data_IF_232702536041
#
_entry.id   IF_232702536041
#
_cell.length_a   1.000
_cell.length_b   1.000
_cell.length_c   1.000
_cell.angle_alpha   90.00
_cell.angle_beta   90.00
_cell.angle_gamma   90.00
#
_symmetry.space_group_name_H-M   'P 1'
#
loop_
_entity.id
_entity.type
_entity.pdbx_description
1 polymer ?
#
# COMPACT_ATOMS: atom_id res chain seq x y z
N UNK A 1 5.81 -22.70 3.99
CA UNK A 1 7.08 -22.06 4.30
C UNK A 1 7.13 -22.41 5.65
N UNK A 2 7.43 -22.00 6.35
CA UNK A 2 7.59 -21.88 8.02
C UNK A 2 7.89 -20.73 8.76
N UNK A 3 7.03 -19.92 9.43
CA UNK A 3 7.20 -19.08 10.70
C UNK A 3 6.96 -19.28 12.06
N UNK A 4 8.15 -18.63 13.26
CA UNK A 4 7.83 -18.26 14.59
C UNK A 4 7.03 -17.10 14.76
N UNK A 5 5.59 -17.23 15.46
CA UNK A 5 5.31 -15.84 16.01
C UNK A 5 4.21 -16.07 17.35
N UNK A 6 4.59 -15.30 18.14
CA UNK A 6 3.63 -15.23 19.29
C UNK A 6 2.49 -15.43 18.61
N UNK A 7 1.82 -15.12 18.18
CA UNK A 7 0.70 -14.84 17.31
C UNK A 7 0.33 -14.93 15.83
N UNK A 8 -0.37 -15.82 15.09
CA UNK A 8 -0.39 -15.31 13.41
C UNK A 8 -0.79 -14.08 13.38
N UNK A 9 0.14 -13.85 12.21
CA UNK A 9 0.41 -12.44 11.73
C UNK A 9 -0.06 -12.32 10.10
N UNK A 10 -0.80 -13.41 9.80
CA UNK A 10 -1.36 -13.78 8.48
C UNK A 10 -2.75 -14.15 8.25
N UNK A 11 -3.74 -14.00 7.26
CA UNK A 11 -5.08 -15.02 7.62
C UNK A 11 -5.37 -15.72 6.03
N UNK A 12 -5.49 -17.17 6.02
CA UNK A 12 -5.65 -18.02 5.08
C UNK A 12 -6.90 -17.27 4.31
N UNK A 13 -6.74 -17.21 2.71
CA UNK A 13 -7.55 -16.18 1.75
C UNK A 13 -6.89 -14.71 1.46
N UNK A 14 -6.43 -14.12 2.29
CA UNK A 14 -6.08 -12.59 1.86
C UNK A 14 -4.21 -12.89 1.11
N UNK A 15 -4.78 -11.82 0.26
CA UNK A 15 -3.28 -11.78 -0.55
C UNK A 15 -2.83 -10.17 0.16
N UNK A 16 -0.80 -10.29 -0.23
CA UNK A 16 -0.20 -9.71 0.61
C UNK A 16 1.16 -9.12 -0.52
N UNK A 17 1.23 -7.83 -0.18
CA UNK A 17 2.25 -7.50 -1.13
C UNK A 17 3.52 -8.01 -0.15
N UNK A 18 4.51 -8.69 -1.34
CA UNK A 18 5.93 -8.74 -0.71
C UNK A 18 6.76 -7.75 -1.62
N UNK A 19 7.77 -8.07 -1.59
CA UNK A 19 8.95 -8.30 -2.74
C UNK A 19 9.06 -8.89 -3.38
N UNK A 20 8.81 -10.35 -3.61
CA UNK A 20 8.82 -11.01 -4.47
C UNK A 20 7.23 -11.29 -5.19
N UNK A 21 6.21 -9.95 -4.80
CA UNK A 21 5.10 -10.11 -5.55
C UNK A 21 4.04 -10.34 -4.80
N UNK A 22 2.69 -10.16 -5.29
CA UNK A 22 1.74 -10.64 -4.75
C UNK A 22 1.53 -12.02 -4.20
N UNK A 23 1.64 -12.49 -3.27
CA UNK A 23 1.29 -13.83 -2.12
C UNK A 23 -0.02 -14.07 -1.59
N UNK A 24 -0.48 -15.07 -2.17
CA UNK A 24 -1.66 -15.45 -1.92
C UNK A 24 -1.59 -16.58 -0.38
N UNK A 25 -2.58 -16.57 0.98
CA UNK A 25 -2.29 -17.53 1.69
C UNK A 25 -3.18 -18.14 2.04
N UNK A 26 -3.12 -19.37 1.09
CA UNK A 26 -3.66 -20.52 1.33
C UNK A 26 -4.33 -21.09 2.17
N UNK A 27 -2.97 -21.62 3.00
CA UNK A 27 -3.66 -22.02 4.31
C UNK A 27 -2.18 -21.67 5.74
N UNK A 28 -2.92 -21.46 7.22
CA UNK A 28 -2.17 -21.33 8.18
C UNK A 28 -2.61 -22.10 8.96
N UNK A 29 -1.72 -23.29 9.22
CA UNK A 29 -1.50 -24.02 10.10
C UNK A 29 -0.10 -24.23 11.11
N UNK A 30 -0.36 -24.44 12.69
CA UNK A 30 -0.09 -24.79 13.42
C UNK A 30 0.72 -26.33 13.66
N UNK A 31 2.62 -26.20 13.92
CA UNK A 31 2.74 -27.12 13.96
C UNK A 31 3.98 -27.28 14.94
N UNK A 32 4.46 -28.57 15.68
CA UNK A 32 5.42 -28.85 16.96
C UNK A 32 6.44 -28.62 15.85
N UNK A 33 7.86 -28.14 16.10
CA UNK A 33 8.90 -28.37 15.65
C UNK A 33 9.59 -29.61 15.29
N UNK A 34 9.25 -30.71 16.70
CA UNK A 34 9.44 -32.07 16.55
C UNK A 34 8.15 -32.72 15.62
N UNK A 35 7.13 -32.19 15.25
CA UNK A 35 6.44 -32.39 13.98
C UNK A 35 6.29 -32.22 12.79
N UNK A 36 7.44 -31.34 12.08
CA UNK A 36 7.38 -30.78 10.79
C UNK A 36 8.21 -31.87 9.81
N UNK A 37 7.23 -32.33 9.16
CA UNK A 37 7.68 -33.28 8.40
C UNK A 37 8.58 -32.86 6.71
N UNK A 38 9.19 -34.10 6.50
CA UNK A 38 10.44 -33.71 5.37
C UNK A 38 9.55 -33.13 4.08
N UNK A 39 8.34 -33.51 3.82
CA UNK A 39 7.34 -32.98 2.94
C UNK A 39 7.53 -31.61 2.64
N UNK A 40 7.19 -31.04 3.73
CA UNK A 40 6.82 -29.79 3.95
C UNK A 40 7.72 -28.81 4.31
N UNK A 41 9.03 -29.28 4.80
CA UNK A 41 10.15 -29.17 4.63
C UNK A 41 10.74 -28.34 3.26
N UNK A 42 10.85 -29.81 2.35
CA UNK A 42 11.35 -29.53 0.92
C UNK A 42 9.94 -28.26 0.07
N UNK A 43 8.85 -28.78 0.46
CA UNK A 43 8.05 -27.71 -0.10
C UNK A 43 8.08 -26.18 0.48
N UNK A 44 8.60 -25.80 1.23
CA UNK A 44 9.19 -25.03 1.71
C UNK A 44 10.74 -24.23 1.52
N UNK A 45 11.68 -25.75 0.65
CA UNK A 45 12.86 -24.65 -0.22
C UNK A 45 13.59 -25.40 1.00
N UNK A 46 13.47 -26.12 2.05
CA UNK A 46 14.65 -26.76 2.74
C UNK A 46 15.13 -27.97 2.30
N UNK A 47 16.05 -27.72 2.59
CA UNK A 47 17.08 -29.52 2.07
C UNK A 47 16.32 -30.76 2.67
N UNK A 48 16.40 -30.47 4.49
CA UNK A 48 15.90 -30.92 5.48
C UNK A 48 14.81 -29.98 6.55
N UNK A 49 14.39 -31.19 7.47
CA UNK A 49 13.76 -30.62 8.55
C UNK A 49 15.03 -30.58 9.21
N UNK A 50 15.67 -30.32 9.76
CA UNK A 50 16.95 -30.01 10.27
C UNK A 50 17.06 -28.43 10.04
N UNK A 51 17.22 -28.36 8.87
CA UNK A 51 17.85 -27.00 8.32
C UNK A 51 16.45 -25.76 8.29
N UNK A 52 15.08 -26.19 8.25
CA UNK A 52 14.08 -25.50 8.22
C UNK A 52 13.67 -25.02 9.68
N UNK A 53 14.30 -26.47 10.76
CA UNK A 53 14.19 -25.81 12.22
C UNK A 53 15.21 -24.59 12.64
N UNK A 54 16.30 -24.54 12.32
CA UNK A 54 17.43 -24.06 12.50
C UNK A 54 17.30 -22.86 12.05
N UNK A 55 16.58 -22.15 10.61
CA UNK A 55 16.25 -21.01 9.97
C UNK A 55 15.00 -20.20 10.86
N UNK A 56 14.17 -21.30 11.48
CA UNK A 56 13.53 -20.78 12.60
C UNK A 56 13.34 -19.26 13.68
N UNK A 57 13.55 -17.87 13.13
CA UNK A 57 13.98 -16.71 13.58
C UNK A 57 12.40 -16.32 14.78
N UNK A 58 12.73 -16.32 16.18
CA UNK A 58 11.53 -15.86 16.91
C UNK A 58 12.31 -16.41 18.14
N UNK A 59 11.21 -15.34 19.69
CA UNK A 59 11.04 -16.01 20.95
C UNK A 59 11.09 -17.48 20.62
N UNK A 60 12.18 -18.32 21.38
CA UNK A 60 12.24 -20.16 21.46
C UNK A 60 10.75 -20.08 22.20
N UNK A 61 10.06 -20.87 22.37
CA UNK A 61 8.58 -21.74 22.59
C UNK A 61 7.20 -20.60 22.01
N UNK A 62 7.65 -19.42 21.14
CA UNK A 62 6.58 -19.35 20.47
C UNK A 62 6.01 -19.88 19.67
N UNK A 63 4.40 -20.14 19.08
CA UNK A 63 4.14 -21.25 17.76
C UNK A 63 4.92 -21.51 16.88
N UNK A 64 5.02 -22.30 15.84
CA UNK A 64 5.45 -22.33 14.20
C UNK A 64 4.61 -22.75 13.85
N UNK A 65 3.92 -21.71 12.99
CA UNK A 65 3.06 -22.03 12.06
C UNK A 65 3.75 -21.92 10.49
N UNK A 66 3.49 -23.96 9.60
CA UNK A 66 3.04 -23.74 8.49
C UNK A 66 2.33 -22.60 7.47
N UNK A 67 3.04 -22.28 6.50
CA UNK A 67 1.93 -21.67 5.66
C UNK A 67 2.23 -22.07 4.14
N UNK A 68 1.46 -22.30 3.96
CA UNK A 68 1.14 -22.56 2.49
C UNK A 68 0.51 -21.31 1.29
N UNK A 69 1.47 -21.22 0.89
CA UNK A 69 1.41 -19.85 -0.64
C UNK A 69 1.33 -19.88 -1.78
N UNK A 70 0.92 -19.38 -2.61
CA UNK A 70 1.66 -18.85 -3.75
C UNK A 70 1.22 -17.68 -4.76
N UNK A 71 2.24 -17.50 -5.44
CA UNK A 71 1.85 -16.28 -6.60
C UNK A 71 1.07 -16.06 -6.71
N UNK A 72 0.00 -14.58 -6.24
CA UNK A 72 -1.53 -14.57 -7.00
C UNK A 72 -1.12 -14.60 -8.83
N UNK A 73 -1.88 -14.81 -9.35
CA UNK A 73 -1.94 -14.88 -10.58
C UNK A 73 -2.35 -13.67 -11.43
N UNK A 74 -3.25 -12.95 -10.75
CA UNK A 74 -3.99 -11.81 -11.49
C UNK A 74 -3.05 -10.37 -11.03
N UNK A 75 -3.19 -9.87 -12.59
CA UNK A 75 -2.66 -8.24 -12.25
C UNK A 75 -3.07 -7.71 -10.93
N UNK A 76 -1.82 -6.93 -10.43
CA UNK A 76 -2.45 -5.94 -9.23
C UNK A 76 -3.47 -4.81 -9.72
N UNK A 77 -4.28 -5.33 -8.82
CA UNK A 77 -5.56 -4.04 -9.08
C UNK A 77 -5.34 -3.03 -8.58
N UNK A 78 -4.42 -2.56 -7.99
CA UNK A 78 -3.92 -0.98 -7.74
C UNK A 78 -3.37 -0.66 -8.85
N UNK A 79 -2.33 -1.52 -9.51
CA UNK A 79 -1.75 -0.86 -10.64
C UNK A 79 -2.35 -0.72 -11.89
N UNK A 80 -3.62 -1.47 -12.41
CA UNK A 80 -4.95 -1.40 -13.04
C UNK A 80 -5.32 0.00 -12.59
N UNK A 81 -5.83 0.05 -11.59
CA UNK A 81 -6.44 1.61 -11.29
C UNK A 81 -5.11 2.57 -11.64
N UNK A 82 -4.58 2.33 -10.97
CA UNK A 82 -2.98 3.41 -11.18
C UNK A 82 -2.72 4.08 -12.84
N UNK A 83 -2.81 2.71 -13.91
CA UNK A 83 -2.54 2.71 -15.41
C UNK A 83 -4.07 3.71 -16.02
N UNK A 84 -5.13 3.68 -15.52
CA UNK A 84 -6.48 4.08 -15.79
C UNK A 84 -6.33 5.48 -16.36
N UNK A 85 -6.16 6.15 -17.36
CA UNK A 85 -5.91 7.47 -17.93
C UNK A 85 -7.10 8.31 -18.06
N UNK A 86 -8.34 7.49 -18.64
CA UNK A 86 -9.48 8.14 -19.07
C UNK A 86 -10.44 7.41 -17.57
N UNK A 87 -11.42 8.95 -16.76
CA UNK A 87 -12.05 8.71 -15.87
C UNK A 87 -13.48 8.82 -16.31
N UNK A 88 -14.36 8.07 -16.06
CA UNK A 88 -15.68 8.18 -16.39
C UNK A 88 -16.03 9.40 -14.89
N UNK A 89 -17.46 9.60 -15.40
CA UNK A 89 -18.32 10.51 -14.54
C UNK A 89 -18.40 9.63 -13.01
N UNK A 90 -19.13 8.52 -13.41
CA UNK A 90 -18.62 7.39 -11.80
C UNK A 90 -17.49 7.38 -11.07
N UNK A 91 -16.51 7.04 -12.24
CA UNK A 91 -14.66 6.79 -11.68
C UNK A 91 -14.47 8.16 -10.62
N UNK A 92 -14.77 9.18 -11.13
CA UNK A 92 -14.40 10.91 -10.85
C UNK A 92 -15.69 11.03 -9.42
N UNK A 93 -16.54 10.88 -9.36
CA UNK A 93 -17.19 10.55 -8.26
C UNK A 93 -16.74 9.70 -6.90
N UNK A 94 -16.37 8.34 -7.43
CA UNK A 94 -16.50 7.48 -6.48
C UNK A 94 -14.35 7.74 -5.41
N UNK A 95 -13.73 8.52 -6.87
CA UNK A 95 -12.65 9.03 -5.94
C UNK A 95 -13.02 10.32 -4.78
N UNK A 96 -13.75 11.14 -5.83
CA UNK A 96 -14.04 12.06 -4.47
C UNK A 96 -14.74 11.90 -3.43
N UNK A 97 -15.24 10.76 -2.94
CA UNK A 97 -16.27 10.32 -1.94
C UNK A 97 -15.31 9.73 -0.91
N UNK A 98 -14.14 8.91 -1.91
CA UNK A 98 -13.37 8.52 -0.98
C UNK A 98 -11.98 9.22 -0.55
N UNK A 99 -11.81 10.46 -1.03
CA UNK A 99 -10.82 11.58 -0.72
C UNK A 99 -12.02 12.35 0.51
N UNK A 100 -12.97 12.29 0.17
CA UNK A 100 -13.79 13.35 1.34
C UNK A 100 -14.05 12.65 2.54
N UNK A 101 -13.75 10.85 3.12
CA UNK A 101 -14.11 10.36 3.55
C UNK A 101 -12.31 10.33 4.26
N UNK A 102 -11.53 10.30 3.54
CA UNK A 102 -10.00 10.65 4.07
C UNK A 102 -9.90 11.78 4.71
N UNK A 103 -10.19 13.22 4.25
CA UNK A 103 -10.09 14.13 4.85
C UNK A 103 -11.01 14.27 5.88
N UNK A 104 -12.32 13.64 6.16
CA UNK A 104 -12.82 13.52 7.36
C UNK A 104 -12.75 13.42 8.35
N UNK A 105 -11.88 12.20 8.00
CA UNK A 105 -11.68 10.96 9.29
C UNK A 105 -10.14 11.82 9.58
N UNK A 106 -9.93 12.78 9.34
CA UNK A 106 -7.74 13.61 9.38
C UNK A 106 -8.48 14.06 10.99
N UNK A 107 -7.74 14.20 11.93
CA UNK A 107 -7.47 14.87 13.21
C UNK A 107 -6.69 16.31 12.92
N UNK A 108 -6.09 16.48 11.37
CA UNK A 108 -5.63 17.77 11.55
C UNK A 108 -6.26 18.25 9.89
N UNK A 109 -7.78 18.33 10.06
CA UNK A 109 -8.28 18.77 8.86
C UNK A 109 -8.14 18.43 7.80
N UNK A 110 -8.59 18.62 6.24
CA UNK A 110 -8.54 17.94 4.92
C UNK A 110 -6.73 18.25 4.75
N UNK A 111 -6.37 16.92 3.68
CA UNK A 111 -4.67 17.11 3.51
C UNK A 111 -4.87 16.54 1.87
N UNK A 112 -6.20 15.70 1.10
CA UNK A 112 -6.07 14.85 0.51
C UNK A 112 -5.72 16.05 -1.21
N UNK A 113 -6.46 16.72 -1.17
CA UNK A 113 -6.25 17.72 -2.20
C UNK A 113 -4.68 18.45 -2.02
N UNK A 114 -4.33 19.30 -0.94
CA UNK A 114 -3.04 19.41 -0.73
C UNK A 114 -1.73 18.59 -1.74
N UNK A 115 -1.85 17.67 -0.79
CA UNK A 115 -1.03 16.39 -0.95
C UNK A 115 -0.84 15.68 -2.66
N UNK A 116 -1.96 16.07 -3.12
CA UNK A 116 -1.93 15.52 -4.60
C UNK A 116 -1.07 16.86 -5.30
N UNK A 117 -1.84 18.04 -5.19
CA UNK A 117 -1.26 19.03 -5.82
C UNK A 117 0.11 19.54 -5.58
N UNK A 118 0.94 18.85 -4.19
CA UNK A 118 2.29 19.04 -4.37
C UNK A 118 3.12 18.30 -4.91
N UNK A 119 2.32 17.15 -5.22
CA UNK A 119 3.11 15.76 -5.63
C UNK A 119 2.90 15.78 -7.13
N UNK A 120 2.38 16.93 -7.81
CA UNK A 120 1.74 17.17 -8.72
C UNK A 120 2.75 18.21 -9.52
N UNK A 121 2.73 18.99 -8.40
CA UNK A 121 3.86 20.21 -8.55
C UNK A 121 5.59 19.76 -8.36
N UNK A 122 5.47 18.68 -7.60
CA UNK A 122 7.23 18.28 -7.25
C UNK A 122 7.47 16.87 -7.17
N UNK A 123 7.48 16.48 -8.45
CA UNK A 123 7.62 14.93 -8.91
C UNK A 123 8.70 14.97 -8.42
N UNK A 124 9.31 13.62 -8.05
CA UNK A 124 10.43 13.05 -7.47
C UNK A 124 11.04 13.87 -6.34
N UNK A 125 10.65 14.73 -5.81
CA UNK A 125 10.85 15.29 -4.56
C UNK A 125 11.38 14.38 -3.03
N UNK A 126 11.72 14.72 -2.25
CA UNK A 126 11.97 13.24 -1.07
C UNK A 126 10.36 14.35 -0.29
N UNK A 127 9.82 12.81 0.36
CA UNK A 127 8.90 12.95 1.03
C UNK A 127 9.08 13.97 2.21
N UNK A 128 10.37 13.70 3.30
CA UNK A 128 10.59 15.17 4.11
C UNK A 128 10.63 16.19 3.45
N UNK A 129 10.40 16.59 2.27
CA UNK A 129 10.55 17.63 2.28
C UNK A 129 9.57 18.27 1.81
N UNK A 130 8.46 17.59 0.79
CA UNK A 130 7.27 17.98 0.79
C UNK A 130 6.73 17.60 1.69
N UNK A 131 6.62 17.42 2.72
CA UNK A 131 5.91 17.29 4.78
C UNK A 131 6.12 18.51 4.47
N UNK A 132 7.67 19.07 5.01
CA UNK A 132 8.27 20.33 5.34
C UNK A 132 7.20 21.77 5.08
N UNK A 133 6.91 21.23 3.53
CA UNK A 133 6.26 22.52 2.95
C UNK A 133 4.97 22.55 3.30
N UNK A 134 4.57 21.56 3.78
CA UNK A 134 3.23 21.21 4.08
C UNK A 134 2.59 21.43 5.77
N UNK A 135 3.93 21.73 5.99
CA UNK A 135 3.62 21.89 7.86
C UNK A 135 4.09 20.31 8.46
N UNK A 136 4.59 19.86 8.06
CA UNK A 136 3.65 18.18 8.43
C UNK A 136 4.88 17.52 8.87
N UNK A 137 4.84 16.37 9.39
CA UNK A 137 5.92 15.41 9.88
C UNK A 137 6.16 14.27 9.11
N UNK A 138 6.74 13.98 8.49
CA UNK A 138 7.17 12.81 7.46
C UNK A 138 6.84 11.87 7.55
N UNK A 139 6.77 11.32 8.65
CA UNK A 139 6.24 9.54 8.60
C UNK A 139 4.84 9.71 8.83
N UNK A 140 3.68 10.37 9.22
CA UNK A 140 2.14 10.82 9.30
C UNK A 140 2.45 11.25 7.43
N UNK A 141 3.26 11.82 6.98
CA UNK A 141 2.70 12.28 5.56
C UNK A 141 3.01 10.64 4.15
N UNK A 142 3.78 10.28 5.15
CA UNK A 142 4.12 9.29 3.86
C UNK A 142 2.88 7.67 4.33
N UNK A 143 1.93 8.25 5.54
CA UNK A 143 1.08 7.12 5.88
C UNK A 143 0.05 8.21 4.96
N UNK A 144 0.21 8.94 4.91
CA UNK A 144 -1.07 9.02 3.93
C UNK A 144 -0.90 9.78 2.38
N UNK A 145 0.32 9.25 1.83
CA UNK A 145 0.42 9.22 0.40
C UNK A 145 0.11 7.29 0.16
N UNK A 146 0.35 6.60 1.14
CA UNK A 146 -0.06 5.08 0.89
C UNK A 146 -1.42 5.51 0.78
N UNK A 147 -2.08 5.88 1.32
CA UNK A 147 -3.34 6.01 1.59
C UNK A 147 -3.90 6.83 -0.29
N UNK A 148 -3.19 7.54 -0.83
CA UNK A 148 -3.59 7.86 -1.87
C UNK A 148 -3.19 6.93 -3.10
N UNK A 149 -1.83 6.21 -3.25
CA UNK A 149 -1.27 5.43 -3.32
C UNK A 149 -3.02 3.90 -3.65
N UNK A 150 -3.26 4.02 -2.72
CA UNK A 150 -4.00 2.65 -2.75
C UNK A 150 -5.43 2.91 -2.84
N UNK A 151 -5.54 4.35 -3.58
CA UNK A 151 -7.05 4.41 -4.36
C UNK A 151 -6.36 4.44 -6.21
N UNK A 152 -4.71 4.48 -6.75
CA UNK A 152 -4.34 4.75 -7.37
C UNK A 152 -4.09 5.76 -8.54
N UNK A 153 -4.04 6.74 -7.15
CA UNK A 153 -3.73 8.06 -7.45
C UNK A 153 -2.27 8.94 -7.92
N UNK A 154 -1.40 7.76 -6.61
CA UNK A 154 0.17 8.20 -6.75
C UNK A 154 0.65 7.36 -7.00
N UNK A 155 2.00 7.04 -7.40
CA UNK A 155 3.51 6.11 -7.80
C UNK A 155 4.03 6.59 -6.87
N UNK A 156 4.96 5.30 -6.28
CA UNK A 156 5.98 5.63 -5.40
C UNK A 156 7.60 5.52 -6.42
N UNK A 157 8.49 6.32 -5.95
CA UNK A 157 9.78 6.17 -7.09
C UNK A 157 10.79 5.83 -6.32
N UNK A 158 11.80 5.71 -6.46
CA UNK A 158 13.32 5.53 -5.83
C UNK A 158 13.44 6.82 -4.52
N UNK A 159 12.90 7.57 -5.63
CA UNK A 159 13.04 9.03 -4.65
C UNK A 159 11.90 9.58 -4.87
N UNK A 160 11.13 9.79 -3.48
CA UNK A 160 9.88 10.90 -3.96
C UNK A 160 8.59 10.10 -4.82
N UNK A 161 7.99 10.90 -4.76
CA UNK A 161 6.38 10.37 -5.62
C UNK A 161 6.30 11.31 -6.60
N UNK A 162 5.24 10.56 -7.55
CA UNK A 162 4.65 11.33 -8.62
C UNK A 162 3.27 11.30 -8.54
N UNK A 163 1.82 11.73 -9.46
CA UNK A 163 1.04 10.85 -9.53
C UNK A 163 1.26 10.23 -10.90
N UNK A 164 -0.33 9.35 -10.23
CA UNK A 164 -0.16 8.06 -11.48
C UNK A 164 -1.56 8.89 -12.40
N UNK A 165 -1.43 8.23 -14.18
CA UNK A 165 -2.33 8.73 -14.98
C UNK A 165 -3.89 8.70 -14.42
N UNK A 166 -3.83 8.38 -13.61
CA UNK A 166 -5.64 8.33 -12.84
C UNK A 166 -5.69 9.02 -11.91
N UNK A 167 -4.15 9.83 -11.70
CA UNK A 167 -4.29 10.87 -10.44
C UNK A 167 -4.38 12.17 -11.09
N UNK A 168 -3.41 12.21 -12.41
CA UNK A 168 -3.19 13.25 -13.14
C UNK A 168 -4.55 13.81 -13.84
N UNK A 169 -5.40 12.76 -14.22
CA UNK A 169 -6.54 12.64 -14.88
C UNK A 169 -7.92 13.22 -14.47
N UNK A 170 -7.89 12.85 -12.91
CA UNK A 170 -9.00 13.35 -11.38
C UNK A 170 -8.43 14.92 -11.60
N UNK A 171 -7.09 15.12 -11.30
CA UNK A 171 -7.08 16.81 -10.95
C UNK A 171 -7.40 17.50 -12.21
N UNK A 172 -7.07 17.03 -13.65
CA UNK A 172 -7.25 18.11 -14.57
C UNK A 172 -9.14 18.02 -14.60
N UNK A 173 -9.85 17.05 -14.31
CA UNK A 173 -11.40 16.89 -14.55
C UNK A 173 -11.22 17.96 -13.07
N UNK A 174 -11.14 17.59 -11.75
CA UNK A 174 -11.88 19.01 -10.93
C UNK A 174 -11.28 19.75 -10.51
N UNK A 175 -10.01 20.65 -11.59
CA UNK A 175 -9.63 21.24 -11.70
C UNK A 175 -8.42 21.29 -9.85
N UNK A 176 -7.45 21.87 -10.23
CA UNK A 176 -6.55 22.09 -9.04
C UNK A 176 -7.31 23.08 -7.52
N UNK A 177 -7.22 21.94 -6.86
CA UNK A 177 -7.98 22.56 -5.41
C UNK A 177 -6.72 23.78 -4.62
N UNK A 178 -6.73 24.72 -5.08
CA UNK A 178 -5.78 25.51 -4.30
C UNK A 178 -5.59 27.49 -5.15
N UNK A 179 -6.57 27.52 -6.56
CA UNK A 179 -6.12 28.88 -6.58
C UNK A 179 -7.88 29.34 -6.48
N UNK A 180 -8.15 30.33 -5.66
CA UNK A 180 -9.23 31.30 -5.42
C UNK A 180 -9.72 31.78 -7.03
N UNK A 181 -10.76 31.38 -7.93
CA UNK A 181 -11.17 31.71 -9.06
C UNK A 181 -11.25 33.76 -8.54
N UNK A 182 -10.00 34.42 -9.47
CA UNK A 182 -10.08 36.32 -8.67
C UNK A 182 -11.25 36.04 -10.21
N UNK A 183 -12.33 36.49 -9.97
CA UNK A 183 -12.99 36.94 -10.94
C UNK A 183 -14.37 36.79 -11.09
N UNK A 184 -15.21 37.92 -10.32
CA UNK A 184 -15.49 39.54 -11.20
C UNK A 184 -15.77 40.53 -10.12
N UNK A 185 -15.21 41.72 -9.62
CA UNK A 185 -16.15 43.00 -9.25
C UNK A 185 -16.09 43.56 -10.50
N UNK A 186 -17.08 43.74 -11.19
CA UNK A 186 -17.27 45.29 -12.04
C UNK A 186 -18.89 45.99 -11.80
N UNK A 187 -18.45 47.00 -11.87
CA UNK A 187 -19.31 48.08 -11.51
C UNK A 187 -20.25 48.16 -12.58
#
# INVERSE_FOLDING_TARGET
>A
MFRRWRRSQVTAGNTYRTAAGRIVVDEVSTVAPSRIRSADARAAGYPSVAAAVADLRGTPGDPVFLLRLHLAEDDDPRAALAATAELSTEDRAEIALRLERLDRASNHGPWTGQTLAIIDRRPGVRAGDLAAELGREMLPFKVDVRKLKNLGLTLSLEVGYRLSPRGEAYLRLTGTPGTPSATSRTR
#
